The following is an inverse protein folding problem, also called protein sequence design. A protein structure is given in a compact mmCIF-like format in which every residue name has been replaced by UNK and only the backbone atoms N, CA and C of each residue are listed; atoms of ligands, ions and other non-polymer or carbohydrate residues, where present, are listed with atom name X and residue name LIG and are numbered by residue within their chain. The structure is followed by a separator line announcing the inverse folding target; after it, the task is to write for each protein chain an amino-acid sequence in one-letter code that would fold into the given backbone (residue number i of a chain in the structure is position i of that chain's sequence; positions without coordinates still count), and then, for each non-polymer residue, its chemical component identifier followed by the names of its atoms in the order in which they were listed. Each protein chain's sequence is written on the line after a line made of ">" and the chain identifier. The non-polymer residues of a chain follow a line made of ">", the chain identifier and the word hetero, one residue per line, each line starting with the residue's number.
data_IF_574396274819
#
_entry.id   IF_574396274819
#
_cell.length_a   1.000
_cell.length_b   1.000
_cell.length_c   1.000
_cell.angle_alpha   90.00
_cell.angle_beta   90.00
_cell.angle_gamma   90.00
#
_symmetry.space_group_name_H-M   'P 1'
#
loop_
_entity.id
_entity.type
_entity.pdbx_description
1 polymer ?
#
# COMPACT_ATOMS: atom_id res chain seq x y z
N UNK A 1 12.88 6.33 35.67
CA UNK A 1 11.87 5.24 34.69
C UNK A 1 12.50 3.97 34.82
N UNK A 2 11.75 2.67 34.47
CA UNK A 2 11.82 1.65 34.02
C UNK A 2 12.38 1.97 32.33
N UNK A 3 13.80 1.39 32.18
CA UNK A 3 14.00 1.58 31.22
C UNK A 3 14.33 -0.38 30.36
N UNK A 4 14.04 -0.25 29.18
CA UNK A 4 14.22 -1.73 28.55
C UNK A 4 14.95 -1.21 27.00
N UNK A 5 15.40 -2.29 26.55
CA UNK A 5 15.41 -2.60 25.39
C UNK A 5 14.48 -3.06 23.73
N UNK A 6 14.58 -3.03 22.75
CA UNK A 6 13.86 -3.89 21.98
C UNK A 6 15.18 -4.17 20.90
N UNK A 7 15.04 -5.73 20.35
CA UNK A 7 16.24 -6.12 19.45
C UNK A 7 15.87 -6.03 18.21
N UNK A 8 15.10 -4.85 17.56
CA UNK A 8 14.74 -4.65 16.26
C UNK A 8 15.90 -4.53 15.12
N UNK A 9 16.69 -4.46 15.39
CA UNK A 9 17.77 -4.96 14.40
C UNK A 9 17.86 -5.06 13.00
N UNK A 10 17.34 -6.81 13.49
CA UNK A 10 16.75 -7.21 11.84
C UNK A 10 15.25 -6.78 12.10
N UNK A 11 14.77 -6.17 10.98
CA UNK A 11 13.49 -6.13 10.56
C UNK A 11 12.34 -7.32 10.22
N UNK A 12 13.49 -8.38 9.83
CA UNK A 12 12.52 -9.67 9.49
C UNK A 12 12.86 -10.34 10.70
N UNK A 13 13.38 -9.96 11.86
CA UNK A 13 13.12 -11.10 13.10
C UNK A 13 12.00 -10.67 13.75
N UNK A 14 11.66 -11.87 14.58
CA UNK A 14 10.31 -11.98 15.21
C UNK A 14 10.28 -11.62 16.92
N UNK A 15 11.39 -10.79 17.22
CA UNK A 15 11.74 -10.44 18.57
C UNK A 15 11.08 -9.08 18.76
N UNK A 16 9.95 -9.16 19.07
CA UNK A 16 9.32 -8.15 19.51
C UNK A 16 8.65 -7.73 21.13
N UNK A 17 9.23 -8.12 21.71
CA UNK A 17 9.10 -8.09 23.02
C UNK A 17 10.40 -7.12 23.91
N UNK A 18 10.14 -6.03 25.05
CA UNK A 18 11.02 -5.42 25.41
C UNK A 18 11.70 -6.24 26.03
N UNK A 19 13.27 -6.32 26.24
CA UNK A 19 14.23 -6.63 27.17
C UNK A 19 14.58 -5.68 28.24
N UNK A 20 14.88 -6.12 29.43
CA UNK A 20 14.91 -7.50 30.15
C UNK A 20 13.16 -7.22 30.58
N UNK A 21 13.09 -8.58 30.87
CA UNK A 21 11.30 -8.92 31.38
C UNK A 21 10.61 -8.17 32.99
N UNK A 22 12.48 -8.22 33.50
CA UNK A 22 12.01 -7.18 34.80
C UNK A 22 12.92 -5.56 34.36
N UNK A 23 12.03 -4.71 34.11
CA UNK A 23 12.77 -3.63 33.78
C UNK A 23 13.66 -2.88 34.68
N UNK A 24 14.62 -2.55 34.94
CA UNK A 24 15.77 -1.96 35.36
C UNK A 24 15.18 -0.50 35.88
N UNK A 25 15.61 0.22 36.71
CA UNK A 25 15.50 1.57 37.02
C UNK A 25 16.34 2.60 36.74
N UNK A 26 16.17 3.29 35.82
CA UNK A 26 17.28 4.45 35.33
C UNK A 26 16.41 5.72 35.81
N UNK A 27 17.79 7.00 36.07
CA UNK A 27 17.04 8.21 37.16
C UNK A 27 18.11 9.24 35.70
N UNK A 28 17.16 9.88 34.80
CA UNK A 28 17.24 10.38 33.74
C UNK A 28 17.65 12.12 34.67
N UNK A 29 18.57 12.68 34.12
CA UNK A 29 18.46 14.63 34.57
C UNK A 29 17.68 15.13 32.94
N UNK A 30 16.79 15.82 33.67
CA UNK A 30 15.68 16.53 32.89
C UNK A 30 16.30 17.47 32.23
N UNK A 31 17.26 18.05 32.73
CA UNK A 31 17.74 19.56 32.38
C UNK A 31 19.00 18.90 31.41
N UNK A 32 19.38 17.73 30.88
CA UNK A 32 20.45 17.34 30.20
C UNK A 32 20.18 16.89 29.00
N UNK A 33 20.66 17.02 27.96
CA UNK A 33 20.41 16.37 26.57
C UNK A 33 19.96 15.04 26.54
N UNK A 34 18.90 13.85 26.10
CA UNK A 34 18.99 12.56 26.00
C UNK A 34 20.28 11.93 25.35
N UNK A 35 20.57 12.62 24.47
CA UNK A 35 21.75 12.18 23.81
C UNK A 35 23.57 11.58 24.70
N UNK A 36 23.39 12.79 25.17
CA UNK A 36 24.52 12.88 26.63
C UNK A 36 24.55 11.36 27.48
N UNK A 37 22.97 11.32 27.99
CA UNK A 37 22.41 10.10 28.82
C UNK A 37 22.24 8.55 27.93
N UNK A 38 22.31 8.41 26.85
CA UNK A 38 22.03 7.40 25.91
C UNK A 38 22.83 6.25 26.15
N UNK A 39 24.41 6.32 26.35
CA UNK A 39 25.33 5.61 26.72
C UNK A 39 25.75 5.30 28.33
N UNK A 40 24.72 5.63 29.38
CA UNK A 40 24.29 5.01 30.71
C UNK A 40 23.10 4.37 30.31
N UNK A 41 22.31 4.51 29.92
CA UNK A 41 20.88 3.74 29.79
C UNK A 41 21.51 2.36 29.05
N UNK A 42 22.11 2.43 27.05
CA UNK A 42 22.69 1.71 26.90
C UNK A 42 23.24 0.21 28.20
N UNK A 43 24.61 0.91 28.85
CA UNK A 43 25.49 0.61 30.04
C UNK A 43 24.45 -0.51 30.80
N UNK A 44 23.45 0.14 31.12
CA UNK A 44 22.38 -0.49 32.19
C UNK A 44 21.63 -1.43 31.43
N UNK A 45 21.29 -1.23 30.65
CA UNK A 45 20.82 -2.45 29.49
C UNK A 45 21.28 -3.02 29.15
N UNK A 46 23.29 -3.07 29.09
CA UNK A 46 23.77 -4.31 27.93
C UNK A 46 23.26 -4.86 26.97
N UNK A 47 22.92 -3.33 26.21
CA UNK A 47 21.84 -4.03 25.30
C UNK A 47 22.32 -4.06 24.03
N UNK A 48 21.95 -4.69 22.82
CA UNK A 48 23.05 -5.45 21.95
C UNK A 48 23.29 -4.26 20.41
N UNK A 49 22.09 -3.19 20.72
CA UNK A 49 22.36 -1.96 19.76
C UNK A 49 23.80 -1.23 19.45
N UNK A 50 24.20 -0.73 18.08
CA UNK A 50 25.14 0.52 17.87
C UNK A 50 24.31 1.41 18.47
N UNK A 51 25.23 2.80 18.86
CA UNK A 51 24.77 3.72 18.91
C UNK A 51 24.10 4.63 17.65
N UNK A 52 23.37 5.00 17.35
CA UNK A 52 23.05 6.06 16.29
C UNK A 52 22.06 7.26 16.31
N UNK A 53 22.24 8.24 15.76
CA UNK A 53 22.39 9.49 16.07
C UNK A 53 21.01 10.18 14.87
N UNK A 54 20.02 9.98 15.26
CA UNK A 54 18.57 10.79 14.58
C UNK A 54 17.03 11.28 15.19
N UNK A 55 16.48 12.41 14.80
CA UNK A 55 15.11 12.89 15.32
C UNK A 55 14.10 12.22 14.88
N UNK A 56 13.02 12.81 15.98
CA UNK A 56 11.89 12.01 16.37
C UNK A 56 10.70 11.96 14.82
N UNK A 57 10.54 10.51 15.13
CA UNK A 57 8.62 9.74 15.01
C UNK A 57 8.13 9.60 15.95
N UNK A 58 7.20 8.79 15.61
CA UNK A 58 6.06 8.17 16.50
C UNK A 58 5.95 6.94 16.35
N UNK A 59 5.93 5.97 17.93
CA UNK A 59 5.78 4.41 17.65
C UNK A 59 4.84 4.48 18.46
N UNK A 60 3.90 3.03 18.10
CA UNK A 60 3.19 2.41 19.24
C UNK A 60 3.91 2.15 20.41
N UNK A 61 4.89 2.39 20.79
CA UNK A 61 5.42 2.14 22.33
C UNK A 61 5.37 3.93 22.89
N UNK A 62 5.09 5.00 22.24
CA UNK A 62 4.43 6.46 22.19
C UNK A 62 6.11 7.21 21.43
N UNK A 63 5.83 8.48 21.46
CA UNK A 63 6.62 9.13 20.76
C UNK A 63 8.04 8.54 20.54
N UNK A 64 9.24 8.82 19.76
CA UNK A 64 10.96 8.76 19.49
C UNK A 64 11.09 10.18 20.50
N UNK A 65 11.15 9.98 21.17
CA UNK A 65 12.28 11.01 21.80
C UNK A 65 13.37 11.75 20.77
N UNK A 66 13.29 13.23 20.96
CA UNK A 66 14.11 13.90 20.36
C UNK A 66 15.57 14.03 21.20
N UNK A 67 16.64 13.54 20.36
CA UNK A 67 17.85 13.01 21.54
C UNK A 67 18.62 14.47 21.99
N UNK A 68 18.72 15.42 20.97
CA UNK A 68 19.30 16.44 21.26
C UNK A 68 18.38 17.19 21.67
N UNK A 69 17.62 17.34 22.80
CA UNK A 69 17.03 17.52 23.27
C UNK A 69 16.72 17.13 25.13
N UNK A 70 16.00 18.02 25.69
CA UNK A 70 16.28 17.71 27.50
C UNK A 70 14.50 16.90 27.24
N UNK A 71 14.68 16.11 28.64
CA UNK A 71 13.15 15.78 28.85
C UNK A 71 12.19 16.64 29.35
N UNK A 72 12.83 18.14 30.37
CA UNK A 72 11.68 19.08 29.83
C UNK A 72 11.45 19.77 29.00
N UNK A 73 12.04 19.99 27.85
CA UNK A 73 11.96 20.57 26.66
C UNK A 73 10.57 19.89 25.86
N UNK A 74 10.86 18.45 26.31
CA UNK A 74 9.81 17.64 25.30
C UNK A 74 8.82 17.00 26.39
N UNK A 75 8.56 17.77 27.71
CA UNK A 75 7.29 17.55 28.49
C UNK A 75 5.97 17.56 27.89
N UNK A 76 5.58 18.25 27.32
CA UNK A 76 4.44 17.98 27.07
C UNK A 76 3.75 17.16 25.54
N UNK A 77 4.81 16.89 25.10
CA UNK A 77 4.81 15.41 24.01
C UNK A 77 4.88 14.22 25.36
N UNK A 78 4.98 14.64 26.44
CA UNK A 78 4.78 13.23 27.37
C UNK A 78 3.51 13.19 28.78
N UNK A 79 2.81 14.25 28.57
CA UNK A 79 1.76 14.54 29.21
C UNK A 79 0.96 13.99 29.64
N UNK A 80 0.18 13.51 28.36
CA UNK A 80 -0.40 12.62 28.14
C UNK A 80 -0.29 10.66 28.82
N UNK A 81 0.82 10.27 29.62
CA UNK A 81 1.69 9.42 30.23
C UNK A 81 1.44 9.57 32.03
N UNK A 82 1.03 10.70 32.19
CA UNK A 82 1.06 11.29 33.38
C UNK A 82 0.45 10.49 34.91
N UNK A 83 -0.58 9.80 34.02
CA UNK A 83 -2.36 9.30 34.67
C UNK A 83 -1.27 7.99 36.02
N UNK A 84 -0.62 8.36 37.08
CA UNK A 84 -0.18 7.24 38.23
C UNK A 84 0.74 6.05 37.48
N UNK A 85 1.05 6.11 36.14
CA UNK A 85 2.01 4.84 35.83
C UNK A 85 3.38 5.19 35.51
N UNK A 86 4.20 4.09 36.35
CA UNK A 86 5.89 4.58 36.31
C UNK A 86 6.12 4.94 34.49
N UNK A 87 6.74 5.90 34.74
CA UNK A 87 7.13 6.07 33.02
C UNK A 87 7.99 4.97 32.53
N UNK A 88 8.10 4.72 31.46
CA UNK A 88 9.06 3.39 31.13
C UNK A 88 9.54 3.96 29.28
N UNK A 89 11.12 3.55 29.38
CA UNK A 89 11.47 3.66 27.98
C UNK A 89 11.90 3.06 27.70
N UNK A 90 11.78 2.82 25.73
CA UNK A 90 12.47 1.70 25.57
C UNK A 90 13.48 1.81 24.13
N UNK A 91 14.42 1.58 24.74
CA UNK A 91 16.13 1.94 23.63
C UNK A 91 15.75 0.77 22.20
N UNK A 92 15.77 1.43 20.93
CA UNK A 92 15.13 0.44 19.93
C UNK A 92 16.02 1.12 18.78
N UNK A 93 16.34 0.27 17.78
CA UNK A 93 16.69 0.35 16.75
C UNK A 93 15.82 2.05 15.45
N UNK A 94 16.92 2.67 15.22
CA UNK A 94 16.11 3.93 14.34
C UNK A 94 15.00 3.32 13.33
N UNK A 95 13.93 4.22 12.90
CA UNK A 95 13.11 3.74 12.24
C UNK A 95 13.89 3.40 10.21
N UNK A 96 14.52 4.95 10.43
CA UNK A 96 15.72 4.81 8.67
C UNK A 96 16.71 4.03 8.79
N UNK A 97 17.38 3.64 10.03
CA UNK A 97 18.22 2.42 10.18
C UNK A 97 17.42 0.94 9.87
N UNK A 98 16.29 0.84 10.50
CA UNK A 98 15.41 -0.69 10.11
C UNK A 98 15.38 -0.29 8.44
N UNK A 99 14.57 0.79 8.13
CA UNK A 99 14.06 0.31 6.84
C UNK A 99 15.45 0.58 6.07
N UNK A 100 16.45 0.84 5.57
CA UNK A 100 17.41 0.70 4.96
C UNK A 100 18.03 -0.75 5.43
N UNK A 101 18.07 -0.78 6.30
CA UNK A 101 18.33 -2.58 6.42
C UNK A 101 17.22 -3.42 5.76
N UNK A 102 16.09 -3.13 5.89
CA UNK A 102 15.10 -3.59 5.26
C UNK A 102 15.05 -3.68 3.31
N UNK A 103 15.79 -2.48 3.10
CA UNK A 103 15.83 -2.46 1.58
C UNK A 103 16.93 -3.26 1.23
N UNK A 104 18.00 -3.18 1.52
CA UNK A 104 19.36 -3.45 1.42
C UNK A 104 18.75 -4.85 1.68
N UNK A 105 18.31 -5.74 2.40
CA UNK A 105 18.00 -7.25 2.73
C UNK A 105 17.30 -7.38 1.11
N UNK A 106 16.40 -6.56 0.69
CA UNK A 106 15.26 -7.37 -0.26
C UNK A 106 16.32 -6.84 -1.73
N UNK A 107 16.81 -5.82 -1.53
CA UNK A 107 18.16 -5.61 -2.98
C UNK A 107 19.03 -7.16 -3.12
N UNK A 108 19.57 -7.62 -1.71
CA UNK A 108 20.69 -8.11 -1.64
C UNK A 108 20.83 -9.89 -1.47
N UNK A 109 19.51 -10.06 -1.35
CA UNK A 109 19.02 -11.23 -0.73
C UNK A 109 18.33 -11.70 -2.57
N UNK A 110 18.92 -13.32 -2.77
CA UNK A 110 17.62 -14.38 -3.44
C UNK A 110 17.45 -15.39 -3.22
N UNK A 111 16.39 -15.98 -3.84
CA UNK A 111 16.50 -17.56 -3.69
C UNK A 111 15.57 -17.32 -2.53
N UNK A 112 15.65 -18.15 -1.44
CA UNK A 112 14.97 -18.66 -0.52
C UNK A 112 14.84 -17.60 0.69
N UNK A 113 15.26 -16.47 0.62
CA UNK A 113 16.11 -15.35 1.44
C UNK A 113 15.04 -14.34 1.25
N UNK A 114 14.83 -14.30 0.09
CA UNK A 114 14.26 -12.87 -0.74
C UNK A 114 12.99 -13.28 -0.58
N UNK A 115 12.92 -14.60 -1.02
CA UNK A 115 11.22 -15.31 -0.78
C UNK A 115 10.53 -15.07 0.82
N UNK A 116 11.46 -15.45 1.51
CA UNK A 116 11.09 -14.88 3.38
C UNK A 116 11.34 -13.82 3.61
N UNK A 117 11.79 -13.02 3.16
CA UNK A 117 12.10 -11.51 3.29
C UNK A 117 10.80 -10.48 2.64
N UNK A 118 10.32 -11.08 1.47
CA UNK A 118 9.51 -10.89 0.60
C UNK A 118 7.97 -10.80 1.57
N UNK A 119 7.44 -12.44 1.51
CA UNK A 119 6.60 -12.87 3.07
C UNK A 119 6.49 -12.07 4.23
N UNK A 120 7.52 -11.90 4.70
CA UNK A 120 7.25 -11.40 6.03
C UNK A 120 6.73 -9.49 6.15
N UNK A 121 7.23 -9.31 5.16
CA UNK A 121 7.08 -7.66 4.74
C UNK A 121 5.77 -7.05 4.99
N UNK A 122 4.82 -7.64 4.64
CA UNK A 122 3.02 -7.54 5.03
C UNK A 122 3.31 -7.22 6.60
N UNK A 123 3.41 -8.12 7.19
CA UNK A 123 3.62 -8.26 8.92
C UNK A 123 4.40 -6.71 9.45
N UNK A 124 5.74 -6.70 9.07
CA UNK A 124 6.05 -5.87 9.35
C UNK A 124 5.60 -4.49 8.90
N UNK A 125 4.99 -4.41 8.24
CA UNK A 125 4.45 -2.73 8.14
C UNK A 125 2.75 -2.86 8.76
N UNK A 126 2.28 -4.17 8.45
CA UNK A 126 0.93 -4.29 9.79
C UNK A 126 1.45 -3.99 11.45
N UNK A 127 2.86 -4.52 11.91
CA UNK A 127 3.32 -4.95 13.46
C UNK A 127 4.06 -2.50 13.61
N UNK A 128 4.54 -2.62 12.88
CA UNK A 128 4.94 -1.22 12.80
C UNK A 128 4.37 0.13 11.75
N UNK A 129 3.53 0.63 11.88
CA UNK A 129 3.14 1.81 10.71
C UNK A 129 3.71 2.83 10.73
N UNK A 130 4.68 3.36 11.42
CA UNK A 130 5.76 3.77 11.33
C UNK A 130 6.97 3.67 10.79
N UNK A 131 7.45 2.07 10.44
CA UNK A 131 7.93 2.04 9.37
C UNK A 131 7.49 2.33 8.03
N UNK A 132 6.13 2.98 7.90
CA UNK A 132 5.26 2.68 6.34
C UNK A 132 5.98 4.09 5.77
N UNK A 133 6.01 5.39 7.00
CA UNK A 133 6.53 6.71 6.22
C UNK A 133 7.98 6.63 5.79
N UNK A 134 8.51 5.76 7.00
CA UNK A 134 9.92 5.59 6.38
C UNK A 134 10.45 5.34 5.44
N UNK A 135 9.71 3.86 5.06
CA UNK A 135 9.84 2.93 3.72
C UNK A 135 9.63 3.48 2.52
N UNK A 136 8.27 4.26 2.60
CA UNK A 136 8.23 5.34 1.22
C UNK A 136 9.22 6.49 0.93
N UNK A 137 9.36 6.61 2.06
CA UNK A 137 10.61 8.36 1.78
C UNK A 137 11.91 7.85 1.86
N UNK A 138 12.44 6.40 1.56
CA UNK A 138 13.61 6.06 1.35
C UNK A 138 13.47 5.09 0.01
N UNK A 139 12.96 5.37 -1.03
CA UNK A 139 12.45 5.00 -1.91
C UNK A 139 12.10 3.09 -2.29
N UNK A 140 11.36 3.22 -1.41
CA UNK A 140 10.56 1.25 -0.90
C UNK A 140 9.84 0.99 -1.94
N UNK A 141 9.23 1.64 -2.31
CA UNK A 141 8.17 1.38 -3.43
C UNK A 141 9.17 1.43 -4.60
N UNK A 142 10.16 1.96 -5.18
CA UNK A 142 10.53 1.91 -6.48
C UNK A 142 11.29 0.17 -6.04
N UNK A 143 12.20 -0.02 -5.16
CA UNK A 143 12.65 -1.22 -4.83
C UNK A 143 11.40 -1.95 -4.67
N UNK A 144 10.08 -2.26 -4.33
CA UNK A 144 9.30 -3.37 -4.74
C UNK A 144 9.19 -3.53 -5.73
N UNK A 145 8.61 -2.36 -6.87
CA UNK A 145 8.61 -2.56 -8.34
C UNK A 145 9.43 -3.38 -9.16
N UNK A 146 10.67 -2.77 -8.77
CA UNK A 146 11.81 -3.07 -9.09
C UNK A 146 11.82 -5.15 -9.39
N UNK A 147 12.35 -5.45 -8.31
CA UNK A 147 12.21 -6.33 -7.63
C UNK A 147 10.52 -7.17 -8.28
N UNK A 148 9.53 -6.81 -8.18
CA UNK A 148 8.16 -7.27 -8.59
C UNK A 148 8.56 -7.35 -10.24
N UNK A 149 9.10 -6.03 -11.33
CA UNK A 149 9.19 -6.44 -12.53
C UNK A 149 10.06 -7.96 -12.95
N UNK A 150 11.36 -8.18 -12.19
CA UNK A 150 11.57 -9.15 -12.94
C UNK A 150 11.37 -10.85 -12.07
N UNK A 151 10.02 -10.59 -10.86
CA UNK A 151 10.50 -12.08 -10.28
C UNK A 151 9.33 -12.86 -10.69
N UNK A 152 9.13 -14.08 -10.15
CA UNK A 152 8.12 -15.06 -10.33
C UNK A 152 7.18 -14.51 -9.82
N UNK A 153 5.87 -15.17 -9.90
CA UNK A 153 4.28 -15.17 -9.45
C UNK A 153 4.42 -14.93 -8.06
N UNK A 154 4.90 -15.57 -6.91
CA UNK A 154 4.91 -15.56 -6.22
C UNK A 154 5.92 -14.88 -5.14
N UNK A 155 6.78 -14.66 -6.03
CA UNK A 155 7.50 -13.08 -5.26
C UNK A 155 6.37 -11.87 -5.67
N UNK A 156 5.68 -11.57 -6.94
CA UNK A 156 4.53 -10.39 -7.38
C UNK A 156 3.64 -10.54 -6.42
N UNK A 157 3.07 -11.89 -5.92
CA UNK A 157 2.00 -11.94 -5.22
C UNK A 157 2.49 -11.20 -3.73
N UNK A 158 3.57 -11.71 -3.20
CA UNK A 158 4.12 -11.32 -1.50
C UNK A 158 4.29 -9.84 -2.16
N UNK A 159 4.90 -9.11 -3.08
CA UNK A 159 5.01 -7.71 -3.24
C UNK A 159 3.47 -6.91 -3.33
N UNK A 160 2.63 -8.02 -3.92
CA UNK A 160 1.52 -6.96 -3.88
C UNK A 160 0.47 -7.39 -2.18
N UNK A 161 0.78 -8.22 -1.45
CA UNK A 161 0.47 -8.18 -0.53
C UNK A 161 1.15 -7.03 0.65
N UNK A 162 2.31 -6.92 0.59
CA UNK A 162 2.95 -5.98 1.06
C UNK A 162 2.44 -4.66 0.33
N UNK A 163 2.23 -3.84 -0.69
CA UNK A 163 1.45 -2.88 -1.13
C UNK A 163 0.54 -2.85 -0.73
N UNK A 164 -0.62 -4.03 -0.60
CA UNK A 164 -1.57 -3.85 -0.45
C UNK A 164 -1.75 -3.07 1.46
N UNK A 165 -0.81 -3.27 2.10
CA UNK A 165 -0.64 -2.87 3.47
C UNK A 165 -0.49 -1.68 4.05
N UNK A 166 0.64 -1.48 2.78
CA UNK A 166 1.29 0.48 2.76
C UNK A 166 0.01 0.78 2.32
N UNK A 167 -0.81 0.43 1.26
CA UNK A 167 -2.16 1.74 0.93
C UNK A 167 -2.96 1.65 2.06
N UNK A 168 -3.12 0.63 3.15
CA UNK A 168 -3.99 0.87 3.97
C UNK A 168 -3.78 2.42 4.85
N UNK A 169 -2.46 3.10 5.31
CA UNK A 169 -1.61 4.25 5.58
C UNK A 169 -1.95 5.04 4.95
N UNK A 170 -2.20 6.74 5.28
CA UNK A 170 -2.53 7.51 4.43
C UNK A 170 -0.95 7.97 3.66
N UNK A 171 0.07 7.91 4.31
CA UNK A 171 1.87 7.80 4.46
C UNK A 171 1.96 7.01 2.49
N UNK A 172 1.43 5.73 2.81
CA UNK A 172 1.39 5.01 1.71
C UNK A 172 0.53 5.05 0.32
N UNK A 173 -0.82 5.22 0.73
CA UNK A 173 -1.23 5.33 -0.16
C UNK A 173 -0.77 6.63 -1.00
N UNK A 174 -0.51 7.94 -0.02
CA UNK A 174 0.03 9.13 -0.59
C UNK A 174 1.30 9.03 -1.77
N UNK A 175 2.38 8.00 -1.19
CA UNK A 175 3.16 7.76 -1.79
C UNK A 175 3.11 7.09 -3.57
N UNK A 176 2.01 6.19 -2.93
CA UNK A 176 1.51 5.44 -4.85
C UNK A 176 1.29 6.41 -5.57
N UNK A 177 0.08 7.32 -4.99
CA UNK A 177 -0.25 8.56 -5.34
C UNK A 177 0.65 9.23 -6.56
N UNK A 178 2.41 9.39 -6.10
CA UNK A 178 3.28 10.32 -6.10
C UNK A 178 3.99 9.72 -7.08
N UNK A 179 4.16 8.38 -6.63
CA UNK A 179 5.04 7.12 -7.49
C UNK A 179 3.96 6.29 -8.48
N UNK A 180 3.48 7.29 -9.74
CA UNK A 180 2.79 6.54 -10.42
C UNK A 180 3.51 5.44 -11.27
N UNK A 181 4.27 4.80 -11.07
CA UNK A 181 5.55 3.59 -11.66
C UNK A 181 4.81 2.39 -10.74
N UNK A 182 4.12 2.78 -9.53
CA UNK A 182 3.62 1.69 -8.87
C UNK A 182 2.33 1.16 -9.63
N UNK A 183 1.39 2.02 -9.88
CA UNK A 183 0.02 1.82 -10.50
C UNK A 183 -0.07 1.59 -12.39
N UNK A 184 1.35 2.03 -12.65
CA UNK A 184 1.84 1.58 -14.37
C UNK A 184 2.09 -0.24 -14.31
N UNK A 185 2.88 -0.43 -12.61
CA UNK A 185 3.15 -1.79 -12.72
C UNK A 185 2.08 -2.53 -11.85
N UNK A 186 1.01 -2.07 -11.23
CA UNK A 186 -0.19 -3.00 -11.00
C UNK A 186 -0.76 -3.22 -12.01
N UNK A 187 -1.06 -2.23 -13.24
CA UNK A 187 -1.60 -2.25 -14.92
C UNK A 187 -1.10 -3.57 -15.40
N UNK A 188 0.33 -3.48 -15.22
CA UNK A 188 0.58 -4.33 -16.37
C UNK A 188 0.84 -5.84 -15.29
N UNK A 189 0.67 -6.21 -14.37
CA UNK A 189 0.45 -7.35 -13.98
C UNK A 189 -0.75 -7.78 -14.36
N UNK A 190 -2.28 -6.92 -14.70
CA UNK A 190 -3.15 -7.22 -14.89
C UNK A 190 -3.14 -8.01 -16.18
N UNK A 191 -2.33 -8.37 -17.25
CA UNK A 191 -1.61 -9.15 -18.36
C UNK A 191 -1.21 -10.53 -17.81
N UNK A 192 -0.62 -10.75 -16.74
CA UNK A 192 0.20 -11.61 -15.97
C UNK A 192 -1.08 -13.22 -15.95
N UNK A 193 -0.32 -14.24 -16.50
CA UNK A 193 -0.84 -15.56 -17.07
C UNK A 193 -1.38 -15.96 -15.67
N UNK A 194 -1.09 -15.44 -14.30
CA UNK A 194 -1.52 -16.31 -12.89
C UNK A 194 -2.34 -15.52 -12.28
N UNK A 195 -3.61 -15.84 -12.42
CA UNK A 195 -5.03 -15.67 -12.09
C UNK A 195 -4.96 -14.79 -10.65
N UNK A 196 -4.00 -15.36 -9.33
CA UNK A 196 -4.04 -14.89 -8.30
C UNK A 196 -3.16 -13.24 -8.44
N UNK A 197 -1.79 -13.28 -9.22
CA UNK A 197 -1.45 -12.01 -9.20
C UNK A 197 -2.78 -10.90 -10.13
N UNK A 198 -3.06 -11.31 -11.05
CA UNK A 198 -3.91 -10.52 -11.54
C UNK A 198 -4.97 -9.83 -10.98
N UNK A 199 -6.11 -11.22 -10.40
CA UNK A 199 -7.00 -10.62 -8.92
C UNK A 199 -6.29 -9.86 -7.80
N UNK A 200 -5.34 -9.83 -7.30
CA UNK A 200 -4.70 -8.88 -6.55
C UNK A 200 -3.89 -7.68 -6.62
N UNK A 201 -3.76 -7.65 -8.13
CA UNK A 201 -3.48 -6.00 -8.83
C UNK A 201 -5.17 -5.60 -9.15
N UNK A 202 -5.76 -6.22 -9.64
CA UNK A 202 -7.26 -5.70 -10.04
C UNK A 202 -7.82 -4.86 -8.45
N UNK A 203 -7.52 -5.85 -7.51
CA UNK A 203 -8.40 -5.38 -5.96
C UNK A 203 -7.35 -4.18 -5.76
N UNK A 204 -6.33 -3.72 -6.01
CA UNK A 204 -5.37 -3.00 -5.44
C UNK A 204 -5.39 -1.36 -5.68
N UNK A 205 -5.89 -1.70 -7.50
CA UNK A 205 -6.91 -0.88 -8.63
C UNK A 205 -7.46 -0.32 -8.11
N UNK A 206 -8.49 -0.79 -7.35
CA UNK A 206 -10.38 -0.61 -7.08
C UNK A 206 -9.56 0.29 -5.74
N UNK A 207 -8.82 -0.30 -4.87
CA UNK A 207 -8.58 0.38 -3.74
C UNK A 207 -7.97 1.62 -3.86
N UNK A 208 -7.42 1.55 -4.49
CA UNK A 208 -6.34 2.83 -5.16
C UNK A 208 -7.24 3.99 -5.84
N UNK A 209 -8.40 3.38 -6.32
CA UNK A 209 -9.53 4.49 -7.38
C UNK A 209 -10.30 5.25 -6.37
N UNK A 210 -10.49 4.27 -5.18
CA UNK A 210 -11.93 4.54 -4.24
C UNK A 210 -11.51 5.57 -3.03
N UNK A 211 -9.52 5.73 -3.20
CA UNK A 211 -9.16 6.51 -1.87
C UNK A 211 -9.85 8.32 -2.39
N UNK A 212 -9.60 8.14 -3.58
CA UNK A 212 -9.91 9.37 -4.10
C UNK A 212 -10.36 9.96 -4.95
N UNK A 213 -11.61 10.57 -5.72
CA UNK A 213 -11.76 10.81 -7.28
C UNK A 213 -10.39 10.96 -8.40
N UNK A 214 -9.21 12.17 -7.57
CA UNK A 214 -8.33 12.50 -8.13
C UNK A 214 -7.59 11.57 -8.66
N UNK A 215 -7.43 9.94 -8.24
CA UNK A 215 -6.45 9.13 -8.51
C UNK A 215 -7.43 8.06 -10.11
N UNK A 216 -8.82 8.38 -10.35
CA UNK A 216 -9.24 7.80 -11.45
C UNK A 216 -8.63 8.54 -12.56
N UNK A 217 -8.23 9.15 -12.65
CA UNK A 217 -7.01 10.12 -13.87
C UNK A 217 -5.12 9.30 -13.18
N UNK A 218 -4.94 9.20 -12.27
CA UNK A 218 -3.64 8.48 -12.09
C UNK A 218 -3.81 7.59 -12.85
N UNK A 219 -4.81 6.41 -12.49
CA UNK A 219 -5.15 5.37 -12.93
C UNK A 219 -5.13 5.59 -15.06
N UNK A 220 -5.66 6.45 -15.02
CA UNK A 220 -5.75 6.44 -16.75
C UNK A 220 -4.46 6.67 -17.39
N UNK A 221 -3.69 7.61 -16.64
CA UNK A 221 -2.22 7.96 -17.04
C UNK A 221 -1.39 6.57 -16.93
N UNK A 222 -1.63 5.70 -16.11
CA UNK A 222 -1.09 4.44 -16.13
C UNK A 222 -1.21 3.60 -16.97
N UNK A 223 -2.58 3.66 -17.05
CA UNK A 223 -3.14 2.32 -18.38
C UNK A 223 -2.21 3.36 -20.37
N UNK A 224 -2.70 4.38 -19.90
CA UNK A 224 -2.16 5.04 -21.13
C UNK A 224 -0.79 5.02 -21.22
N UNK A 225 0.09 4.66 -20.23
CA UNK A 225 1.78 4.97 -20.61
C UNK A 225 1.72 3.26 -20.80
N UNK A 226 1.82 2.24 -20.48
CA UNK A 226 1.72 1.13 -20.28
C UNK A 226 1.34 0.86 -21.78
N UNK A 227 -0.14 1.14 -22.15
CA UNK A 227 -0.86 0.30 -23.38
C UNK A 227 0.00 0.65 -24.61
N UNK A 228 0.11 2.43 -24.39
CA UNK A 228 1.24 2.89 -25.25
C UNK A 228 2.79 2.89 -25.26
N UNK A 229 3.06 2.31 -24.55
CA UNK A 229 4.64 1.37 -24.76
C UNK A 229 4.36 0.03 -25.28
N UNK A 230 3.37 -0.78 -24.83
CA UNK A 230 2.87 -1.87 -25.83
C UNK A 230 2.77 -1.53 -27.25
N UNK A 231 1.98 -0.47 -27.92
CA UNK A 231 1.41 0.01 -29.00
C UNK A 231 -0.19 -0.66 -28.88
N UNK A 232 -0.93 -1.01 -27.99
CA UNK A 232 -1.80 -1.40 -27.77
C UNK A 232 -2.75 -0.09 -27.64
N UNK A 233 -4.21 -0.27 -27.10
CA UNK A 233 -5.08 0.48 -27.27
C UNK A 233 -5.37 0.67 -25.91
N UNK A 234 -5.74 1.59 -25.29
CA UNK A 234 -6.40 1.75 -24.02
C UNK A 234 -7.32 0.48 -23.04
N UNK A 235 -6.74 0.08 -22.00
CA UNK A 235 -7.41 -0.88 -21.59
C UNK A 235 -7.30 -2.28 -22.00
N UNK A 236 -6.02 -2.53 -22.76
CA UNK A 236 -5.82 -3.80 -23.70
C UNK A 236 -5.79 -4.73 -23.06
N UNK A 237 -5.44 -4.82 -21.13
CA UNK A 237 -5.40 -5.83 -20.19
C UNK A 237 -6.37 -6.46 -20.06
N UNK A 238 -7.19 -5.75 -19.28
CA UNK A 238 -8.44 -5.86 -19.22
C UNK A 238 -9.39 -5.79 -20.58
N UNK A 239 -9.76 -5.63 -21.17
CA UNK A 239 -10.58 -6.23 -22.42
C UNK A 239 -9.89 -7.40 -23.03
N UNK A 240 -8.41 -8.02 -23.03
CA UNK A 240 -7.95 -9.69 -23.55
C UNK A 240 -8.81 -10.27 -22.94
N UNK A 241 -8.83 -10.07 -21.36
CA UNK A 241 -9.37 -11.01 -20.45
C UNK A 241 -10.95 -10.91 -20.44
N UNK A 242 -12.05 -9.96 -20.53
CA UNK A 242 -13.33 -9.94 -20.96
C UNK A 242 -13.41 -10.73 -22.30
N UNK A 243 -13.11 -10.71 -23.06
CA UNK A 243 -12.94 -11.09 -24.30
C UNK A 243 -12.79 -12.83 -24.36
N UNK A 244 -12.89 -12.88 -23.66
CA UNK A 244 -12.28 -14.79 -22.86
C UNK A 244 -13.58 -15.29 -22.75
N UNK A 245 -14.59 -14.04 -22.02
CA UNK A 245 -15.77 -14.74 -22.05
C UNK A 245 -16.02 -16.06 -20.90
N UNK A 246 -16.36 -17.39 -21.61
CA UNK A 246 -16.81 -18.65 -20.35
C UNK A 246 -15.29 -18.83 -19.84
N UNK A 247 -14.16 -18.52 -20.28
CA UNK A 247 -12.85 -18.70 -20.08
C UNK A 247 -12.79 -17.89 -18.37
N UNK A 248 -13.37 -16.99 -19.06
CA UNK A 248 -13.25 -15.85 -17.75
C UNK A 248 -13.59 -16.17 -16.52
N UNK A 249 -13.29 -16.32 -14.97
CA UNK A 249 -14.04 -16.30 -14.23
C UNK A 249 -14.61 -15.36 -13.57
N UNK A 250 -16.13 -15.16 -13.44
CA UNK A 250 -16.86 -14.28 -12.49
C UNK A 250 -16.34 -13.08 -11.71
N UNK A 251 -15.21 -13.63 -10.66
CA UNK A 251 -14.91 -12.68 -9.81
C UNK A 251 -13.81 -11.79 -10.50
N UNK A 252 -13.07 -12.37 -11.61
CA UNK A 252 -12.22 -11.50 -12.42
C UNK A 252 -12.97 -10.60 -13.37
N UNK A 253 -13.89 -10.92 -13.82
CA UNK A 253 -14.96 -9.95 -14.54
C UNK A 253 -15.56 -9.10 -13.61
N UNK A 254 -16.44 -9.18 -12.55
CA UNK A 254 -17.00 -8.64 -11.32
C UNK A 254 -15.37 -7.07 -10.98
N UNK A 255 -13.99 -7.98 -10.66
CA UNK A 255 -13.32 -6.65 -10.59
C UNK A 255 -13.13 -5.59 -11.24
N UNK A 256 -13.01 -6.73 -12.75
CA UNK A 256 -12.40 -5.07 -13.83
C UNK A 256 -13.40 -4.25 -14.29
N UNK A 257 -15.04 -4.83 -14.15
CA UNK A 257 -16.00 -4.00 -14.60
C UNK A 257 -16.26 -3.11 -13.54
N UNK A 258 -16.00 -3.02 -12.26
CA UNK A 258 -16.23 -2.27 -10.93
C UNK A 258 -14.97 -1.57 -11.15
N UNK A 259 -13.58 -1.65 -11.15
CA UNK A 259 -12.84 -0.92 -12.22
C UNK A 259 -13.47 -0.02 -12.84
N UNK A 260 -14.01 -0.52 -13.93
CA UNK A 260 -14.58 0.61 -14.98
C UNK A 260 -15.09 2.11 -14.25
N UNK A 261 -16.34 1.12 -13.62
CA UNK A 261 -17.61 2.15 -12.81
C UNK A 261 -16.81 3.20 -11.90
N UNK A 262 -15.64 2.73 -11.30
CA UNK A 262 -15.11 3.20 -10.56
C UNK A 262 -14.30 4.33 -10.96
N UNK A 263 -13.52 4.25 -12.31
CA UNK A 263 -12.88 4.83 -13.05
C UNK A 263 -13.74 6.18 -13.83
N UNK A 264 -14.89 5.63 -14.57
CA UNK A 264 -15.48 6.53 -15.21
C UNK A 264 -16.54 7.33 -14.57
N UNK A 265 -16.93 7.08 -13.23
CA UNK A 265 -17.79 7.93 -12.61
C UNK A 265 -16.96 9.37 -11.71
N UNK A 266 -15.45 9.17 -11.52
CA UNK A 266 -14.23 9.97 -11.43
C UNK A 266 -14.17 10.98 -12.08
N UNK A 267 -14.72 10.62 -13.82
CA UNK A 267 -13.94 11.66 -14.67
C UNK A 267 -14.62 12.79 -14.44
N UNK A 268 -14.05 13.73 -14.53
CA UNK A 268 -14.60 15.68 -14.42
C UNK A 268 -15.15 15.98 -15.82
N UNK A 269 -14.43 15.73 -16.75
CA UNK A 269 -14.43 15.80 -18.35
C UNK A 269 -15.20 14.99 -19.39
N UNK A 270 -16.31 15.42 -19.97
CA UNK A 270 -16.48 14.59 -21.34
C UNK A 270 -15.49 14.07 -22.23
N UNK A 271 -14.51 15.14 -22.73
CA UNK A 271 -13.33 14.51 -23.23
C UNK A 271 -12.59 12.81 -23.01
N UNK A 272 -12.65 13.42 -21.47
CA UNK A 272 -11.84 12.31 -20.84
C UNK A 272 -12.79 11.02 -20.59
N UNK A 273 -13.74 11.21 -20.72
CA UNK A 273 -15.12 9.86 -20.55
C UNK A 273 -14.65 8.96 -22.03
N UNK A 274 -15.17 9.90 -23.06
CA UNK A 274 -15.41 9.75 -24.00
C UNK A 274 -14.00 8.81 -24.70
N UNK A 275 -13.19 9.50 -24.29
CA UNK A 275 -11.61 8.96 -24.67
C UNK A 275 -11.35 7.72 -24.27
N UNK A 276 -12.12 7.21 -22.99
CA UNK A 276 -11.92 5.65 -22.45
C UNK A 276 -12.86 5.09 -22.69
N UNK A 277 -14.51 5.24 -23.13
CA UNK A 277 -15.19 4.69 -23.68
C UNK A 277 -15.43 3.98 -25.31
N UNK A 278 -14.43 5.20 -25.83
CA UNK A 278 -14.31 4.76 -27.29
C UNK A 278 -13.28 3.80 -27.27
N UNK A 279 -12.26 3.60 -26.66
CA UNK A 279 -11.30 2.61 -26.47
C UNK A 279 -11.45 1.36 -26.23
N UNK A 280 -12.39 1.16 -25.06
CA UNK A 280 -13.47 0.23 -25.29
C UNK A 280 -14.72 -0.37 -25.80
N UNK A 281 -14.98 0.77 -26.51
CA UNK A 281 -16.07 -0.03 -27.83
C UNK A 281 -14.89 -0.20 -29.00
N UNK A 282 -14.00 0.62 -29.50
CA UNK A 282 -12.98 -0.43 -30.94
C UNK A 282 -12.55 -1.59 -29.91
N UNK A 283 -12.89 -2.08 -28.62
CA UNK A 283 -12.11 -3.38 -28.46
C UNK A 283 -13.43 -4.85 -27.99
N UNK A 284 -14.79 -4.00 -28.37
CA UNK A 284 -15.69 -5.00 -28.50
C UNK A 284 -16.20 -4.74 -26.96
N UNK A 285 -16.56 -3.71 -26.38
CA UNK A 285 -16.76 -3.90 -25.04
C UNK A 285 -18.84 -3.91 -25.24
N UNK A 286 -19.39 -3.69 -26.10
CA UNK A 286 -21.18 -3.72 -25.96
C UNK A 286 -21.29 -5.36 -26.47
N UNK A 287 -20.24 -5.72 -26.73
CA UNK A 287 -20.80 -7.15 -26.94
C UNK A 287 -20.13 -7.90 -25.99
N UNK A 288 -19.51 -8.04 -24.90
CA UNK A 288 -18.77 -8.06 -23.76
C UNK A 288 -20.01 -7.59 -22.57
N UNK A 289 -20.13 -6.62 -23.01
CA UNK A 289 -21.15 -5.85 -22.15
C UNK A 289 -22.65 -6.75 -22.45
N UNK A 290 -23.07 -7.27 -23.61
CA UNK A 290 -24.30 -7.79 -23.67
C UNK A 290 -24.39 -9.22 -23.54
N UNK A 291 -23.19 -9.67 -23.63
CA UNK A 291 -22.41 -11.43 -23.26
C UNK A 291 -23.17 -11.77 -22.09
N UNK A 292 -22.77 -10.88 -21.07
CA UNK A 292 -22.91 -10.97 -19.58
C UNK A 292 -24.01 -10.80 -18.68
N UNK A 293 -24.59 -9.79 -19.15
CA UNK A 293 -26.10 -9.19 -18.78
C UNK A 293 -27.12 -10.16 -19.39
N UNK A 294 -26.89 -11.35 -20.37
CA UNK A 294 -27.41 -12.24 -20.98
C UNK A 294 -27.08 -14.16 -20.31
N UNK A 295 -26.12 -14.02 -20.07
CA UNK A 295 -25.51 -15.35 -19.36
C UNK A 295 -26.66 -15.77 -18.68
N UNK A 296 -26.16 -16.90 -18.84
CA UNK A 296 -27.13 -18.04 -18.37
C UNK A 296 -26.01 -19.44 -17.93
N UNK A 297 -25.93 -19.68 -16.46
CA UNK A 297 -26.99 -18.61 -15.29
C UNK A 297 -26.65 -17.25 -15.01
N UNK A 298 -27.96 -16.96 -14.45
CA UNK A 298 -26.94 -15.56 -14.24
C UNK A 298 -26.73 -14.98 -12.74
N UNK A 299 -25.83 -14.60 -13.49
CA UNK A 299 -24.48 -13.80 -11.92
C UNK A 299 -25.27 -12.55 -11.50
N UNK A 300 -25.61 -12.50 -10.21
CA UNK A 300 -26.21 -11.12 -9.83
C UNK A 300 -25.63 -10.04 -10.03
N UNK A 301 -24.60 -10.02 -9.24
CA UNK A 301 -23.10 -9.20 -8.86
C UNK A 301 -22.75 -8.53 -10.33
N UNK A 302 -22.56 -9.76 -11.48
CA UNK A 302 -22.14 -9.07 -12.28
C UNK A 302 -22.95 -8.38 -13.27
N UNK A 303 -24.08 -8.63 -13.43
CA UNK A 303 -25.42 -7.83 -14.12
C UNK A 303 -25.50 -6.80 -13.43
N UNK A 304 -25.67 -6.62 -12.39
CA UNK A 304 -25.73 -5.47 -11.61
C UNK A 304 -24.15 -4.39 -12.02
N UNK A 305 -23.10 -4.61 -11.78
CA UNK A 305 -22.00 -3.85 -12.42
C UNK A 305 -22.20 -3.33 -13.77
N UNK A 306 -22.25 -4.78 -14.54
CA UNK A 306 -22.73 -4.17 -16.23
C UNK A 306 -23.78 -3.44 -16.23
N UNK A 307 -24.99 -3.31 -14.73
CA UNK A 307 -26.24 -1.99 -15.52
C UNK A 307 -25.88 -1.07 -15.14
N UNK A 308 -24.73 -0.96 -14.09
CA UNK A 308 -24.16 0.64 -13.79
C UNK A 308 -23.63 0.87 -14.79
N UNK A 309 -22.54 0.19 -15.60
CA UNK A 309 -21.77 0.80 -16.59
C UNK A 309 -22.49 1.42 -17.64
N UNK A 310 -23.81 0.46 -18.06
CA UNK A 310 -24.99 1.17 -19.70
C UNK A 310 -25.17 1.92 -19.02
N UNK A 311 -25.58 2.43 -17.52
CA UNK A 311 -26.40 3.64 -17.03
C UNK A 311 -25.37 4.72 -16.88
N UNK A 312 -24.24 4.43 -16.51
CA UNK A 312 -23.19 5.55 -16.66
C UNK A 312 -23.10 5.98 -18.60
N UNK A 313 -22.72 5.03 -19.17
CA UNK A 313 -23.08 5.97 -20.54
C UNK A 313 -24.33 6.13 -21.27
N UNK A 314 -25.34 5.92 -20.88
CA UNK A 314 -26.38 6.54 -20.54
C UNK A 314 -26.58 8.00 -20.44
N UNK A 315 -26.10 8.03 -19.46
CA UNK A 315 -26.49 9.13 -18.36
C UNK A 315 -25.63 10.50 -19.44
N UNK A 316 -24.18 10.20 -19.94
CA UNK A 316 -23.44 10.74 -20.19
C UNK A 316 -23.73 11.45 -21.92
N UNK A 317 -24.29 10.04 -22.07
CA UNK A 317 -25.25 10.91 -23.66
C UNK A 317 -26.56 11.50 -24.10
N UNK A 318 -26.81 11.45 -22.47
CA UNK A 318 -27.58 12.79 -22.63
C UNK A 318 -29.56 12.13 -22.49
N UNK A 319 -29.32 10.29 -22.43
CA UNK A 319 -30.15 9.49 -22.47
C UNK A 319 -31.60 9.22 -21.32
N UNK A 320 -31.44 9.44 -20.16
CA UNK A 320 -32.26 9.93 -19.28
C UNK A 320 -31.46 10.32 -17.83
N UNK A 321 -32.76 11.58 -17.30
CA UNK A 321 -32.59 12.11 -16.11
C UNK A 321 -32.89 11.23 -15.08
N UNK A 322 -33.46 10.43 -14.76
CA UNK A 322 -34.12 9.67 -13.97
C UNK A 322 -33.92 8.47 -13.36
N UNK A 323 -32.61 7.78 -13.15
CA UNK A 323 -32.41 6.87 -12.18
C UNK A 323 -31.09 6.72 -12.14
N UNK A 324 -30.06 7.32 -11.50
CA UNK A 324 -28.80 7.25 -10.79
C UNK A 324 -28.81 7.45 -9.56
N UNK A 325 -30.10 7.85 -8.80
CA UNK A 325 -29.63 8.82 -7.42
C UNK A 325 -30.15 7.04 -6.77
N UNK A 326 -30.59 6.00 -6.98
CA UNK A 326 -31.60 4.82 -5.77
C UNK A 326 -30.09 3.74 -6.36
N UNK A 327 -29.04 3.67 -7.00
CA UNK A 327 -27.65 2.95 -6.95
C UNK A 327 -26.63 3.35 -6.27
N UNK A 328 -26.28 4.26 -6.23
CA UNK A 328 -25.21 4.97 -5.40
C UNK A 328 -25.07 4.98 -3.94
N UNK A 329 -26.22 4.43 -3.16
CA UNK A 329 -26.24 4.59 -1.66
C UNK A 329 -26.06 3.55 -1.36
#
# INVERSE_FOLDING_TARGET
>A
CRVQYLDDTDPFSSVNLPEPARPPLFTYLIDIPLINQLSSVHKVLNAPHKLYRQDGSRSEFGPYLDLDQTLEEQKEELEGYTDGRKWSIVLRTQLTVRVNACIDKLLNSDGRELRRSLFSLKQIFQDDKDLVHEFVNNQGLQCLVKIGGEADQNYQNYILRALGQLMLYVDGMNAVMTQNEVVQWLYSLVESSFRLVVKTSLKLLIVFAEYTETNSLLILQAVNYVDKSNRHLLWSNTMKILNEYDNTPSEVVLLIITLFNAVLSAIPDQDTFYDMTDALEQQGMLKVSQYYLNRKPPEQEVIEQFSIYEATLRHEDGDDESTIVQLMR
#
